data_IF_376571920825
#
_entry.id   IF_376571920825
#
_cell.length_a   1.000
_cell.length_b   1.000
_cell.length_c   1.000
_cell.angle_alpha   90.00
_cell.angle_beta   90.00
_cell.angle_gamma   90.00
#
_symmetry.space_group_name_H-M   'P 1'
#
loop_
_entity.id
_entity.type
_entity.pdbx_description
1 polymer ?
#
# COMPACT_ATOMS: atom_id res chain seq x y z
N UNK A 1 -37.47 55.72 -15.75
CA UNK A 1 -37.93 54.17 -15.93
C UNK A 1 -37.03 53.81 -15.79
N UNK A 2 -36.71 53.00 -14.87
CA UNK A 2 -35.52 51.78 -14.45
C UNK A 2 -35.96 50.66 -14.53
N UNK A 3 -35.75 49.59 -15.34
CA UNK A 3 -36.02 48.18 -16.20
C UNK A 3 -34.92 47.53 -14.92
N UNK A 4 -35.38 46.52 -14.12
CA UNK A 4 -34.85 45.29 -13.41
C UNK A 4 -34.97 44.49 -14.27
N UNK A 5 -34.26 43.58 -14.57
CA UNK A 5 -34.23 42.32 -15.60
C UNK A 5 -33.48 41.53 -13.91
N UNK A 6 -34.48 40.52 -13.52
CA UNK A 6 -34.07 39.26 -12.07
C UNK A 6 -34.00 37.91 -13.08
N UNK A 7 -32.89 37.27 -13.01
CA UNK A 7 -32.84 35.76 -13.31
C UNK A 7 -32.44 35.24 -12.69
N UNK A 8 -33.22 33.66 -12.26
CA UNK A 8 -33.56 32.81 -11.46
C UNK A 8 -31.97 32.18 -11.58
N UNK A 9 -30.82 32.12 -10.30
CA UNK A 9 -30.04 31.37 -10.61
C UNK A 9 -29.52 30.32 -9.55
N UNK A 10 -30.85 29.67 -9.13
CA UNK A 10 -30.86 28.90 -7.86
C UNK A 10 -30.51 27.63 -8.55
N UNK A 11 -30.55 26.85 -9.46
CA UNK A 11 -29.78 25.32 -10.19
C UNK A 11 -28.22 25.61 -9.96
N UNK A 12 -27.87 26.69 -10.91
CA UNK A 12 -26.60 27.07 -11.28
C UNK A 12 -25.74 27.04 -10.00
N UNK A 13 -26.08 27.93 -8.51
CA UNK A 13 -26.11 27.85 -7.70
C UNK A 13 -25.95 26.43 -6.74
N UNK A 14 -26.26 25.65 -6.88
CA UNK A 14 -26.73 24.08 -6.62
C UNK A 14 -25.99 23.56 -6.97
N UNK A 15 -25.93 23.43 -8.32
CA UNK A 15 -24.43 22.69 -8.82
C UNK A 15 -23.62 22.81 -8.78
N UNK A 16 -23.10 24.48 -8.72
CA UNK A 16 -21.49 25.05 -8.34
C UNK A 16 -21.09 24.26 -7.14
N UNK A 17 -21.89 25.00 -5.80
CA UNK A 17 -21.73 24.47 -4.51
C UNK A 17 -21.56 22.99 -4.43
N UNK A 18 -22.92 21.81 -5.11
CA UNK A 18 -22.33 20.24 -5.23
C UNK A 18 -20.71 19.70 -5.63
N UNK A 19 -20.56 20.62 -7.08
CA UNK A 19 -19.51 20.70 -7.59
C UNK A 19 -17.86 20.86 -6.71
N UNK A 20 -17.91 22.04 -5.78
CA UNK A 20 -17.23 22.47 -4.47
C UNK A 20 -17.20 21.44 -3.71
N UNK A 21 -18.69 20.83 -3.09
CA UNK A 21 -18.20 19.94 -2.10
C UNK A 21 -17.75 18.82 -2.64
N UNK A 22 -18.15 18.40 -3.93
CA UNK A 22 -17.59 16.61 -4.00
C UNK A 22 -15.68 17.18 -4.38
N UNK A 23 -15.29 18.24 -4.88
CA UNK A 23 -13.98 18.24 -5.20
C UNK A 23 -12.94 18.44 -3.34
N UNK A 24 -13.89 19.40 -2.64
CA UNK A 24 -13.61 19.37 -0.52
C UNK A 24 -13.00 17.87 -0.52
N UNK A 25 -14.28 16.89 -0.67
CA UNK A 25 -14.41 15.86 -0.11
C UNK A 25 -13.50 14.73 -0.33
N UNK A 26 -13.32 14.93 -2.15
CA UNK A 26 -12.02 14.27 -3.04
C UNK A 26 -10.50 14.38 -2.33
N UNK A 27 -10.43 15.71 -2.33
CA UNK A 27 -9.20 16.99 -1.80
C UNK A 27 -8.55 16.11 -0.49
N UNK A 28 -9.90 16.38 0.25
CA UNK A 28 -9.74 15.43 1.84
C UNK A 28 -8.98 13.88 2.24
N UNK A 29 -10.13 13.32 0.89
CA UNK A 29 -9.70 11.69 1.04
C UNK A 29 -8.24 11.37 0.61
N UNK A 30 -7.76 12.20 -0.46
CA UNK A 30 -6.20 12.61 -1.23
C UNK A 30 -4.87 12.64 -0.20
N UNK A 31 -5.43 13.98 0.64
CA UNK A 31 -4.62 13.70 2.17
C UNK A 31 -4.53 13.41 2.99
N UNK A 32 -6.12 12.56 3.49
CA UNK A 32 -6.03 11.00 4.44
C UNK A 32 -5.14 9.70 3.99
N UNK A 33 -5.67 9.56 3.00
CA UNK A 33 -5.14 8.12 2.29
C UNK A 33 -3.62 8.05 1.67
N UNK A 34 -2.95 9.32 1.41
CA UNK A 34 -1.59 9.82 0.74
C UNK A 34 -1.60 9.34 -0.44
N UNK A 35 -2.95 9.26 -1.16
CA UNK A 35 -2.79 9.17 -2.21
C UNK A 35 -3.24 10.45 -3.36
N UNK A 36 -2.31 10.91 -4.30
CA UNK A 36 -2.91 12.21 -4.84
C UNK A 36 -3.37 11.20 -6.50
N UNK A 37 -3.70 11.99 -7.02
CA UNK A 37 -4.27 12.13 -8.47
C UNK A 37 -3.60 12.68 -9.82
N UNK A 38 -3.30 12.06 -10.97
CA UNK A 38 -2.69 12.28 -11.91
C UNK A 38 -3.16 12.62 -13.90
N UNK A 39 -3.31 13.15 -14.00
CA UNK A 39 -3.60 12.86 -15.62
C UNK A 39 -2.40 13.04 -16.69
N UNK A 40 -2.38 12.54 -17.77
CA UNK A 40 -1.71 13.17 -18.73
C UNK A 40 -2.55 12.82 -19.87
N UNK A 41 -2.57 13.94 -20.69
CA UNK A 41 -3.14 13.46 -22.39
C UNK A 41 -1.91 13.59 -23.06
N UNK A 42 -1.59 12.41 -23.56
CA UNK A 42 -1.29 11.46 -24.60
C UNK A 42 -0.90 12.65 -26.24
N UNK A 43 -1.95 13.29 -26.38
CA UNK A 43 -1.68 13.91 -27.91
C UNK A 43 -1.58 15.38 -27.37
N UNK A 44 -1.64 15.86 -26.35
CA UNK A 44 -1.57 17.45 -25.87
C UNK A 44 -0.43 17.94 -25.32
N UNK A 45 0.03 16.53 -24.38
CA UNK A 45 1.21 16.30 -23.86
C UNK A 45 0.63 17.31 -21.93
N UNK A 46 -0.37 17.83 -22.40
CA UNK A 46 -0.91 18.60 -21.00
C UNK A 46 -0.91 17.54 -19.84
N UNK A 47 -0.40 17.80 -18.90
CA UNK A 47 -0.37 17.13 -17.26
C UNK A 47 -1.18 18.05 -16.58
N UNK A 48 -1.61 17.06 -15.23
CA UNK A 48 -2.60 17.73 -14.33
C UNK A 48 -2.04 16.41 -13.12
N UNK A 49 -1.90 17.34 -12.34
CA UNK A 49 -1.59 16.81 -10.72
C UNK A 49 -2.30 17.20 -9.77
N UNK A 50 -3.28 16.41 -9.26
CA UNK A 50 -3.78 17.01 -7.62
C UNK A 50 -2.89 17.80 -6.41
N UNK A 51 -3.52 18.18 -5.44
CA UNK A 51 -2.32 18.64 -4.52
C UNK A 51 -1.48 17.63 -3.36
N UNK A 52 -2.18 16.44 -3.82
CA UNK A 52 -1.49 15.91 -2.92
C UNK A 52 -0.56 14.89 -3.37
N UNK A 53 -0.92 14.45 -5.23
CA UNK A 53 0.73 14.61 -5.70
C UNK A 53 1.93 15.42 -5.95
N UNK A 54 1.53 16.64 -5.51
CA UNK A 54 2.43 17.70 -5.41
C UNK A 54 3.41 17.55 -3.94
N UNK A 55 2.45 17.36 -2.82
CA UNK A 55 2.93 17.18 -1.75
C UNK A 55 3.61 16.08 -1.42
N UNK A 56 3.09 14.83 -2.37
CA UNK A 56 4.18 13.48 -2.34
C UNK A 56 5.07 14.23 -2.93
N UNK A 57 5.57 14.50 -3.99
CA UNK A 57 6.88 14.53 -4.74
C UNK A 57 7.34 15.65 -4.16
N UNK A 58 7.22 16.42 -3.16
CA UNK A 58 7.90 17.86 -2.33
C UNK A 58 8.12 18.77 -3.65
N UNK A 59 7.40 18.96 -4.49
CA UNK A 59 7.32 20.07 -5.53
C UNK A 59 6.43 21.42 -5.13
N UNK A 60 6.34 21.80 -6.01
CA UNK A 60 5.96 23.50 -5.39
C UNK A 60 4.44 23.64 -6.77
N UNK A 61 3.26 23.56 -6.39
CA UNK A 61 2.24 23.48 -6.90
C UNK A 61 2.20 24.22 -7.89
N UNK A 62 3.06 25.35 -8.23
CA UNK A 62 3.03 26.61 -9.38
C UNK A 62 3.99 25.52 -10.48
N UNK A 63 4.80 23.93 -10.51
CA UNK A 63 5.54 23.67 -11.49
C UNK A 63 4.79 22.63 -12.41
N UNK A 64 5.00 22.81 -13.21
CA UNK A 64 4.13 22.49 -14.62
C UNK A 64 4.30 21.05 -14.14
N UNK A 65 3.49 19.93 -14.06
CA UNK A 65 3.50 18.74 -14.29
C UNK A 65 4.19 17.83 -15.80
N UNK A 66 5.55 17.24 -15.27
CA UNK A 66 6.06 16.49 -16.83
C UNK A 66 6.32 15.00 -16.61
N UNK A 67 6.14 13.78 -17.56
CA UNK A 67 6.52 12.66 -17.60
C UNK A 67 8.18 12.70 -17.23
N UNK A 68 9.01 13.97 -17.10
CA UNK A 68 10.40 14.02 -17.38
C UNK A 68 10.67 14.13 -15.83
N UNK A 69 9.62 15.10 -15.04
CA UNK A 69 9.83 15.44 -13.69
C UNK A 69 9.58 14.15 -12.94
N UNK A 70 9.04 13.41 -12.67
CA UNK A 70 8.74 12.10 -12.22
C UNK A 70 10.00 11.29 -12.36
N UNK A 71 10.50 11.10 -13.70
CA UNK A 71 12.05 10.75 -13.55
C UNK A 71 13.71 11.46 -12.92
N UNK A 72 13.17 12.40 -12.91
CA UNK A 72 14.22 12.92 -12.12
C UNK A 72 13.72 12.87 -10.46
N UNK A 73 13.03 13.38 -10.27
CA UNK A 73 12.55 13.11 -8.83
C UNK A 73 12.65 11.36 -8.36
N UNK A 74 12.91 9.99 -9.09
CA UNK A 74 13.12 8.95 -8.99
C UNK A 74 14.55 8.92 -8.90
N UNK A 75 14.63 7.86 -7.69
CA UNK A 75 15.72 7.67 -6.95
C UNK A 75 16.76 6.92 -8.25
N UNK A 76 18.09 6.81 -8.11
CA UNK A 76 18.96 7.20 -9.62
C UNK A 76 19.05 5.82 -10.08
N UNK A 77 18.74 4.22 -9.28
CA UNK A 77 18.41 3.57 -9.32
C UNK A 77 17.06 2.70 -9.95
N UNK A 78 16.11 3.58 -10.00
CA UNK A 78 14.83 3.35 -10.57
C UNK A 78 14.38 4.04 -11.60
N UNK A 79 15.10 4.86 -11.88
CA UNK A 79 14.95 5.65 -13.44
C UNK A 79 15.04 5.10 -14.41
N UNK A 80 15.60 4.18 -14.54
CA UNK A 80 15.67 3.44 -16.24
C UNK A 80 14.56 2.60 -15.84
N UNK A 81 13.98 2.13 -15.43
CA UNK A 81 12.77 1.02 -14.67
C UNK A 81 11.65 2.11 -14.80
N UNK A 82 11.68 3.13 -14.35
CA UNK A 82 10.47 4.34 -14.49
C UNK A 82 10.35 4.56 -15.50
N UNK A 83 11.48 5.17 -16.27
CA UNK A 83 11.31 5.38 -17.58
C UNK A 83 10.53 4.87 -18.88
N UNK A 84 11.31 3.10 -18.88
CA UNK A 84 10.65 2.08 -19.03
C UNK A 84 9.38 2.35 -19.15
N UNK A 85 8.49 2.28 -18.36
CA UNK A 85 7.31 2.13 -18.00
C UNK A 85 6.46 3.34 -18.69
N UNK A 86 6.83 4.42 -18.49
CA UNK A 86 6.31 5.45 -19.24
C UNK A 86 6.69 5.45 -20.32
N UNK A 87 7.53 5.28 -21.18
CA UNK A 87 7.54 4.71 -22.89
C UNK A 87 6.74 4.14 -23.48
N UNK A 88 7.00 2.64 -22.45
CA UNK A 88 5.82 1.60 -22.87
C UNK A 88 4.41 2.31 -22.98
N UNK A 89 3.90 2.84 -21.90
CA UNK A 89 2.58 3.15 -21.84
C UNK A 89 2.63 4.25 -22.90
N UNK A 90 3.29 4.83 -23.12
CA UNK A 90 3.17 6.20 -24.34
C UNK A 90 2.97 5.28 -25.46
N UNK A 91 4.13 4.83 -25.77
CA UNK A 91 4.46 3.66 -27.35
C UNK A 91 2.85 2.66 -27.39
N UNK A 92 2.50 2.38 -26.44
CA UNK A 92 1.67 1.12 -26.60
C UNK A 92 -0.05 1.38 -26.24
N UNK A 93 -0.10 2.85 -25.53
CA UNK A 93 -1.44 2.77 -24.92
C UNK A 93 -2.08 1.81 -23.88
N UNK A 94 -1.37 1.72 -23.39
CA UNK A 94 -1.16 0.61 -22.34
C UNK A 94 -1.71 1.41 -20.53
N UNK A 95 -2.49 0.67 -20.13
CA UNK A 95 -2.38 0.59 -18.27
C UNK A 95 -1.11 0.24 -17.73
N UNK A 96 -0.89 0.88 -16.87
CA UNK A 96 0.39 0.24 -16.24
C UNK A 96 0.17 0.53 -14.89
N UNK A 97 1.32 0.27 -13.95
CA UNK A 97 1.26 -0.05 -12.35
C UNK A 97 2.50 -0.31 -12.02
N UNK A 98 3.35 0.39 -11.11
CA UNK A 98 4.61 0.21 -11.13
C UNK A 98 5.07 0.92 -9.37
N UNK A 99 5.75 0.37 -8.45
CA UNK A 99 6.35 0.83 -7.32
C UNK A 99 7.89 1.12 -7.67
N UNK A 100 8.17 2.33 -6.92
CA UNK A 100 9.83 2.98 -7.35
C UNK A 100 9.63 3.79 -6.48
N UNK A 101 11.08 4.41 -5.94
CA UNK A 101 11.74 5.26 -4.97
C UNK A 101 11.55 6.71 -5.30
N UNK A 102 11.06 7.34 -4.33
CA UNK A 102 11.16 9.01 -4.99
C UNK A 102 12.59 8.86 -4.07
N UNK A 103 13.86 10.24 -4.85
CA UNK A 103 14.57 10.70 -3.42
C UNK A 103 14.25 12.41 -3.78
N UNK A 104 14.18 12.41 -2.38
CA UNK A 104 13.76 13.57 -1.87
C UNK A 104 15.04 15.11 -1.98
N UNK A 105 14.78 15.95 -1.75
CA UNK A 105 15.57 16.95 -1.56
C UNK A 105 16.60 17.40 -0.44
N UNK A 106 16.04 16.11 0.84
CA UNK A 106 16.88 16.31 1.55
C UNK A 106 17.56 15.00 2.19
N UNK A 107 17.47 14.02 0.89
CA UNK A 107 18.18 13.11 0.72
C UNK A 107 17.13 11.59 1.10
N UNK A 108 15.99 12.10 2.06
CA UNK A 108 15.10 10.74 1.99
C UNK A 108 14.51 10.56 0.94
N UNK A 109 13.88 9.43 0.94
CA UNK A 109 13.31 7.90 0.56
C UNK A 109 11.97 7.90 0.80
N UNK A 110 10.87 8.10 -0.50
CA UNK A 110 9.56 8.24 -0.48
C UNK A 110 9.51 6.59 -1.45
N UNK A 111 8.68 5.64 -0.81
CA UNK A 111 8.26 4.36 -1.56
C UNK A 111 6.98 4.71 -1.87
N UNK A 112 6.76 5.10 -3.28
CA UNK A 112 5.52 5.37 -4.19
C UNK A 112 4.95 4.05 -4.98
N UNK A 113 3.73 4.01 -4.80
CA UNK A 113 2.85 3.21 -5.49
C UNK A 113 1.88 4.07 -6.85
N UNK A 114 2.73 3.92 -8.00
CA UNK A 114 1.56 4.88 -9.03
C UNK A 114 1.20 3.67 -9.99
N UNK A 115 -0.29 4.23 -10.15
CA UNK A 115 -0.84 3.29 -11.17
C UNK A 115 -1.61 3.93 -12.18
N UNK A 116 -1.89 3.65 -13.43
CA UNK A 116 -2.69 4.68 -14.59
C UNK A 116 -3.66 3.85 -15.42
N UNK A 117 -5.30 4.77 -16.05
CA UNK A 117 -5.55 3.26 -17.19
C UNK A 117 -5.52 4.65 -17.87
N UNK A 118 -5.60 3.84 -19.18
CA UNK A 118 -6.24 4.82 -20.85
C UNK A 118 -7.45 4.73 -20.67
N UNK A 119 -7.63 6.17 -20.48
CA UNK A 119 -9.38 6.65 -20.87
C UNK A 119 -8.83 7.03 -22.31
N UNK A 120 -10.14 8.07 -22.83
CA UNK A 120 -10.54 8.11 -23.71
C UNK A 120 -12.03 9.82 -23.35
N UNK A 121 -11.32 10.64 -23.66
CA UNK A 121 -12.17 11.73 -23.04
C UNK A 121 -13.37 11.98 -24.04
N UNK A 122 -14.58 12.59 -23.97
CA UNK A 122 -15.57 13.03 -24.42
C UNK A 122 -15.11 13.75 -26.21
N UNK A 123 -14.06 14.43 -25.76
CA UNK A 123 -13.43 14.87 -27.76
C UNK A 123 -12.40 13.83 -28.03
N UNK A 124 -12.27 12.92 -27.90
CA UNK A 124 -11.66 11.46 -28.35
C UNK A 124 -10.31 11.32 -28.26
N UNK A 125 -9.80 12.40 -27.51
CA UNK A 125 -8.44 12.32 -26.93
C UNK A 125 -7.98 11.12 -25.93
N UNK A 126 -6.89 11.07 -26.36
CA UNK A 126 -6.27 9.75 -25.23
C UNK A 126 -5.66 10.76 -23.79
N UNK A 127 -6.28 10.23 -22.59
CA UNK A 127 -5.59 10.04 -21.51
C UNK A 127 -5.61 9.16 -20.41
N UNK A 128 -4.06 9.26 -19.83
CA UNK A 128 -4.00 8.45 -18.78
C UNK A 128 -4.97 9.42 -17.58
N UNK A 129 -5.40 8.38 -16.46
CA UNK A 129 -5.22 8.72 -15.40
C UNK A 129 -5.46 7.67 -14.41
N UNK A 130 -4.74 8.38 -12.86
CA UNK A 130 -3.73 7.40 -12.41
C UNK A 130 -4.03 8.01 -11.12
N UNK A 131 -3.32 7.03 -9.75
CA UNK A 131 -3.09 7.59 -8.77
C UNK A 131 -1.80 7.65 -8.46
N UNK A 132 -1.13 8.24 -7.76
CA UNK A 132 0.42 7.65 -6.80
C UNK A 132 0.24 7.88 -5.08
N UNK A 133 0.66 6.79 -5.06
CA UNK A 133 0.11 6.71 -3.22
C UNK A 133 1.33 6.41 -2.88
N UNK A 134 1.69 7.43 -1.46
CA UNK A 134 2.70 7.15 -0.96
C UNK A 134 3.10 5.97 0.55
N UNK A 135 3.37 4.97 0.40
CA UNK A 135 3.70 3.45 0.77
C UNK A 135 4.71 3.34 1.95
N UNK A 136 5.48 4.47 2.16
CA UNK A 136 6.63 4.89 2.90
C UNK A 136 6.65 4.46 4.13
N UNK A 137 5.18 4.82 4.83
CA UNK A 137 4.91 3.97 6.12
C UNK A 137 4.44 2.68 6.17
N UNK A 138 3.86 2.60 4.97
CA UNK A 138 3.74 0.49 5.30
C UNK A 138 4.63 0.35 5.20
N UNK A 139 5.67 -0.09 4.18
CA UNK A 139 6.96 -0.28 4.35
C UNK A 139 7.69 -0.14 5.51
N UNK A 140 8.13 0.86 6.39
CA UNK A 140 9.03 0.78 7.14
C UNK A 140 7.89 -0.18 8.42
N UNK A 141 6.70 -0.19 8.47
CA UNK A 141 6.19 -1.03 9.16
C UNK A 141 5.82 -2.58 8.96
N UNK A 142 6.26 -2.66 8.05
CA UNK A 142 6.41 -4.62 7.15
C UNK A 142 7.76 -4.58 8.00
N UNK A 143 8.98 -3.92 7.81
CA UNK A 143 10.24 -3.69 8.07
C UNK A 143 10.64 -3.95 9.24
N UNK A 144 9.75 -3.56 10.01
CA UNK A 144 9.80 -3.87 11.17
C UNK A 144 9.75 -4.64 12.01
N UNK A 145 8.31 -5.16 11.28
CA UNK A 145 7.73 -6.16 12.09
C UNK A 145 8.34 -7.14 11.88
N UNK A 146 9.33 -7.66 10.45
CA UNK A 146 10.14 -8.56 9.94
C UNK A 146 11.17 -8.46 10.99
N UNK A 147 11.44 -7.68 10.69
CA UNK A 147 13.19 -7.07 12.03
C UNK A 147 12.57 -8.13 13.49
N UNK A 148 11.71 -7.13 14.16
CA UNK A 148 11.29 -8.16 15.33
C UNK A 148 10.69 -9.44 15.24
N UNK A 149 10.43 -10.01 14.67
CA UNK A 149 10.14 -11.60 14.08
C UNK A 149 11.27 -12.43 14.27
N UNK A 150 12.48 -11.51 13.25
CA UNK A 150 13.56 -12.21 13.64
C UNK A 150 14.12 -12.35 14.72
N UNK A 151 14.35 -10.95 15.49
CA UNK A 151 14.89 -11.04 17.17
C UNK A 151 14.24 -11.93 17.67
N UNK A 152 12.85 -12.06 17.65
CA UNK A 152 12.09 -13.22 18.49
C UNK A 152 12.83 -14.66 18.23
N UNK A 153 12.56 -15.04 16.79
CA UNK A 153 13.38 -16.61 16.22
C UNK A 153 14.44 -16.27 16.85
N UNK A 154 15.62 -15.91 16.67
CA UNK A 154 16.86 -15.63 17.47
C UNK A 154 16.86 -15.75 18.30
N UNK A 155 16.01 -15.25 19.28
CA UNK A 155 16.25 -15.24 21.06
C UNK A 155 15.93 -16.82 21.33
N UNK A 156 14.30 -16.93 21.02
CA UNK A 156 13.49 -18.43 21.26
C UNK A 156 14.85 -19.26 21.21
N UNK A 157 15.23 -19.65 19.82
CA UNK A 157 16.42 -20.40 19.28
C UNK A 157 17.46 -20.38 20.35
N UNK A 158 18.50 -19.30 20.80
CA UNK A 158 19.30 -19.29 21.77
C UNK A 158 18.95 -19.84 22.97
N UNK A 159 17.57 -19.16 23.29
CA UNK A 159 17.26 -20.00 24.83
C UNK A 159 16.44 -21.13 24.97
N UNK A 160 16.70 -22.06 23.74
CA UNK A 160 15.88 -23.02 23.77
C UNK A 160 14.38 -22.87 23.76
N UNK A 161 13.64 -21.74 23.96
CA UNK A 161 12.47 -21.52 24.69
C UNK A 161 11.37 -21.45 23.14
N UNK A 162 10.24 -22.38 23.21
CA UNK A 162 9.63 -22.31 22.28
C UNK A 162 7.96 -21.57 22.67
N UNK A 163 7.47 -20.65 21.74
CA UNK A 163 6.35 -20.24 21.45
C UNK A 163 5.25 -20.87 21.01
N UNK A 164 3.81 -21.15 21.47
CA UNK A 164 3.18 -21.86 20.62
C UNK A 164 1.86 -21.31 21.45
N UNK A 165 0.25 -21.26 20.40
CA UNK A 165 -0.92 -21.19 20.62
C UNK A 165 -1.64 -22.13 20.48
N UNK A 166 -2.60 -22.89 21.09
CA UNK A 166 -3.74 -23.75 20.80
C UNK A 166 -5.33 -23.13 20.86
N UNK A 167 -5.86 -24.09 19.71
CA UNK A 167 -7.22 -23.46 19.70
C UNK A 167 -8.17 -24.81 20.32
N UNK A 168 -8.57 -24.78 21.24
CA UNK A 168 -9.28 -25.56 22.43
C UNK A 168 -10.24 -26.14 21.50
N UNK A 169 -11.47 -25.35 20.79
CA UNK A 169 -12.18 -26.04 19.76
C UNK A 169 -11.85 -26.82 18.67
N UNK A 170 -10.94 -26.57 17.86
CA UNK A 170 -10.57 -27.28 16.64
C UNK A 170 -9.74 -28.69 17.18
N UNK A 171 -8.91 -27.92 18.35
CA UNK A 171 -7.69 -29.08 18.78
C UNK A 171 -6.49 -28.91 18.01
N UNK A 172 -6.02 -28.08 17.94
CA UNK A 172 -5.24 -27.94 16.90
C UNK A 172 -4.26 -26.47 17.26
N UNK A 173 -3.12 -26.79 16.71
CA UNK A 173 -1.71 -25.55 16.75
C UNK A 173 -2.56 -24.41 16.02
N UNK A 174 -2.83 -23.04 16.49
CA UNK A 174 -2.95 -21.96 15.88
C UNK A 174 -1.81 -21.16 14.98
N UNK A 175 -0.66 -21.50 16.03
CA UNK A 175 0.69 -21.36 15.87
C UNK A 175 1.54 -21.54 16.51
N UNK A 176 2.60 -22.05 15.95
CA UNK A 176 4.03 -22.79 16.67
C UNK A 176 5.42 -22.38 15.96
N UNK A 177 6.01 -21.59 17.24
CA UNK A 177 7.54 -20.92 16.70
C UNK A 177 8.44 -22.81 16.00
N UNK A 178 8.77 -21.91 15.33
CA UNK A 178 10.19 -23.35 14.67
C UNK A 178 11.00 -23.69 15.65
N UNK A 179 11.00 -23.45 16.95
CA UNK A 179 11.74 -23.99 18.42
C UNK A 179 10.67 -25.48 18.85
N UNK A 180 9.51 -24.58 18.70
CA UNK A 180 8.65 -25.90 19.36
C UNK A 180 8.62 -27.23 18.26
N UNK A 181 8.57 -26.93 17.03
CA UNK A 181 8.76 -28.12 15.87
C UNK A 181 9.96 -28.65 16.50
N UNK A 182 11.31 -28.20 16.95
CA UNK A 182 12.78 -28.45 16.98
C UNK A 182 13.03 -29.28 18.11
N UNK A 183 12.35 -28.97 18.82
CA UNK A 183 12.01 -29.48 20.55
C UNK A 183 11.49 -30.38 20.69
N UNK A 184 10.31 -30.60 20.33
CA UNK A 184 9.72 -32.04 20.16
C UNK A 184 9.79 -32.78 18.89
N UNK A 185 10.66 -32.24 18.07
CA UNK A 185 11.24 -32.88 16.45
C UNK A 185 9.43 -33.08 15.91
N UNK A 186 8.80 -32.08 15.78
CA UNK A 186 7.93 -32.32 14.80
C UNK A 186 7.67 -31.57 13.12
N UNK A 187 7.09 -32.15 12.32
CA UNK A 187 7.51 -31.82 10.92
C UNK A 187 6.73 -30.36 10.99
N UNK A 188 7.12 -29.31 10.27
CA UNK A 188 6.67 -27.78 10.21
C UNK A 188 5.66 -27.66 8.96
N UNK A 189 5.74 -29.06 8.23
CA UNK A 189 4.73 -29.48 6.99
C UNK A 189 3.53 -29.80 7.45
N UNK A 190 3.49 -30.40 8.74
CA UNK A 190 2.35 -32.05 8.80
C UNK A 190 1.68 -31.11 10.27
N UNK A 191 0.41 -31.32 9.93
CA UNK A 191 -0.19 -31.23 11.45
C UNK A 191 0.22 -31.95 12.11
N UNK A 192 -0.02 -31.61 13.85
CA UNK A 192 0.38 -32.55 15.06
C UNK A 192 -0.79 -32.75 15.37
N UNK A 193 -0.99 -34.11 15.59
CA UNK A 193 -1.75 -34.86 16.19
C UNK A 193 -1.93 -35.25 18.00
N UNK A 194 -2.84 -34.78 17.98
CA UNK A 194 -2.89 -35.04 19.64
C UNK A 194 -2.12 -36.57 20.32
N UNK A 195 -2.38 -37.59 19.64
CA UNK A 195 -1.34 -38.63 19.74
C UNK A 195 -0.08 -38.60 19.65
N UNK A 196 0.85 -37.49 18.61
CA UNK A 196 1.84 -37.01 18.12
C UNK A 196 2.14 -36.58 19.40
N UNK A 197 1.55 -35.34 19.94
CA UNK A 197 1.98 -34.82 20.99
C UNK A 197 2.02 -35.30 22.21
N UNK A 198 0.97 -36.54 23.02
CA UNK A 198 1.38 -37.71 24.04
C UNK A 198 2.20 -38.68 24.16
N UNK A 199 2.79 -38.76 22.85
CA UNK A 199 4.06 -39.45 22.25
C UNK A 199 5.41 -38.43 22.81
N UNK A 200 5.42 -37.56 22.94
CA UNK A 200 6.86 -36.46 23.77
C UNK A 200 6.44 -36.15 25.06
N UNK A 201 5.62 -36.53 25.90
CA UNK A 201 6.01 -36.25 26.92
C UNK A 201 5.62 -37.92 27.88
N UNK A 202 6.38 -36.97 28.80
CA UNK A 202 6.54 -38.74 29.96
C UNK A 202 5.75 -39.37 30.13
N UNK A 203 6.25 -40.80 30.30
CA UNK A 203 4.36 -41.34 30.93
C UNK A 203 4.12 -41.31 32.11
N UNK A 204 5.04 -40.70 33.05
CA UNK A 204 4.55 -40.31 34.27
C UNK A 204 3.84 -38.94 34.34
N UNK A 205 4.13 -38.40 33.37
CA UNK A 205 3.29 -37.06 34.05
C UNK A 205 1.80 -36.89 33.05
N UNK A 206 1.32 -38.34 32.10
CA UNK A 206 0.22 -38.73 31.45
C UNK A 206 -0.95 -38.70 32.03
N UNK A 207 -0.78 -39.42 33.32
CA UNK A 207 -2.09 -39.08 33.78
C UNK A 207 -2.48 -37.82 34.56
N UNK A 208 -1.68 -37.09 34.86
CA UNK A 208 -2.11 -35.14 35.44
C UNK A 208 -2.61 -34.57 34.28
N UNK A 209 -2.57 -34.54 33.16
CA UNK A 209 -3.08 -33.91 32.00
C UNK A 209 -4.17 -34.63 31.75
N UNK A 210 -5.21 -35.46 32.07
CA UNK A 210 -6.23 -36.25 31.84
C UNK A 210 -7.09 -35.40 32.99
N UNK A 211 -6.60 -34.79 34.39
CA UNK A 211 -7.61 -34.30 34.78
C UNK A 211 -8.09 -32.81 34.47
N UNK A 212 -7.04 -32.11 33.95
CA UNK A 212 -7.47 -30.74 33.15
C UNK A 212 -8.55 -30.93 32.00
N UNK A 213 -8.89 -31.90 31.71
CA UNK A 213 -10.22 -31.68 30.38
C UNK A 213 -11.10 -31.78 30.74
N UNK A 214 -11.54 -31.49 32.43
CA UNK A 214 -13.04 -31.32 32.61
C UNK A 214 -13.76 -30.07 32.98
#
# INVERSE_FOLDING_TARGET
VILMACEDITERKQTELALQRSEAHLAHAQELSHTGSFSWNASTGEAFWSKETFRIFQIDLQTTPAPQLVIERTHPDDRASVKEIIDEAMRDLRDFEHEYRLLLPDGSVKHIHAQARVTRTASGEIEFVGAATDITAARRAEQQLRRSEAYLAEAQHLTHTGSWSWDVHTRDFVYRSAEVDRLFGFNPQEPVSLETIRSRIHPEDLPGLQEVQR
#
